data_IF_729779748040
#
_entry.id   IF_729779748040
#
_cell.length_a   1.000
_cell.length_b   1.000
_cell.length_c   1.000
_cell.angle_alpha   90.00
_cell.angle_beta   90.00
_cell.angle_gamma   90.00
#
_symmetry.space_group_name_H-M   'P 1'
#
loop_
_entity.id
_entity.type
_entity.pdbx_description
1 polymer ?
#
# COMPACT_ATOMS: atom_id res chain seq x y z
N UNK A 1 4.21 -12.07 -7.37
CA UNK A 1 3.71 -10.44 -7.66
C UNK A 1 3.95 -9.45 -6.63
N UNK A 2 4.78 -8.61 -6.98
CA UNK A 2 5.20 -7.76 -5.74
C UNK A 2 3.83 -7.14 -5.51
N UNK A 3 3.97 -6.75 -3.98
CA UNK A 3 2.51 -6.37 -3.53
C UNK A 3 2.14 -4.82 -3.52
N UNK A 4 3.47 -3.83 -3.87
CA UNK A 4 3.12 -2.86 -4.21
C UNK A 4 2.17 -2.46 -5.97
N UNK A 5 2.60 -3.78 -6.88
CA UNK A 5 1.76 -3.79 -8.06
C UNK A 5 0.51 -3.88 -8.04
N UNK A 6 0.10 -4.88 -7.12
CA UNK A 6 -1.07 -5.49 -7.03
C UNK A 6 -2.04 -4.63 -6.33
N UNK A 7 -1.37 -3.89 -5.51
CA UNK A 7 -2.17 -2.60 -4.81
C UNK A 7 -2.80 -1.28 -5.56
N UNK A 8 -0.98 -1.24 -7.04
CA UNK A 8 -1.68 -0.30 -7.90
C UNK A 8 -2.95 -0.71 -8.70
N UNK A 9 -3.22 -1.96 -9.01
CA UNK A 9 -4.01 -2.43 -10.03
C UNK A 9 -5.08 -2.98 -9.32
N UNK A 10 -5.45 -3.33 -7.97
CA UNK A 10 -6.76 -3.35 -7.67
C UNK A 10 -7.92 -2.17 -6.88
N UNK A 11 -6.66 -1.26 -6.21
CA UNK A 11 -6.67 -0.27 -4.99
C UNK A 11 -6.49 1.15 -6.13
N UNK A 12 -6.06 1.16 -6.85
CA UNK A 12 -5.69 2.79 -7.27
C UNK A 12 -4.75 3.56 -6.43
N UNK A 13 -3.88 2.94 -5.65
CA UNK A 13 -2.98 3.38 -4.57
C UNK A 13 -1.76 3.06 -4.81
N UNK A 14 -1.22 4.06 -5.09
CA UNK A 14 0.54 4.29 -5.59
C UNK A 14 1.46 3.94 -3.89
N UNK A 15 2.37 3.44 -3.79
CA UNK A 15 2.98 3.47 -2.72
C UNK A 15 4.73 3.15 -2.86
N UNK A 16 5.98 3.67 -2.63
CA UNK A 16 6.70 3.42 -2.91
C UNK A 16 7.20 2.02 -2.43
N UNK A 17 7.64 1.41 -2.66
CA UNK A 17 8.59 -0.36 -2.25
C UNK A 17 9.68 0.18 -1.87
N UNK A 18 9.84 -0.70 -0.60
CA UNK A 18 11.02 -0.06 0.18
C UNK A 18 12.60 -0.98 0.25
N UNK A 19 12.27 -1.64 -1.17
CA UNK A 19 13.49 -2.53 -1.65
C UNK A 19 14.36 -0.81 -2.83
N UNK A 20 13.95 -0.17 -2.96
CA UNK A 20 14.25 1.04 -3.44
C UNK A 20 14.89 1.89 -2.46
N UNK A 21 14.84 1.31 -1.47
CA UNK A 21 15.64 2.17 -0.36
C UNK A 21 16.00 1.34 0.44
N UNK A 22 16.49 0.28 0.18
CA UNK A 22 17.27 -0.92 0.66
C UNK A 22 16.66 -1.57 1.63
N UNK A 23 15.16 -1.13 2.28
CA UNK A 23 14.18 -1.86 3.18
C UNK A 23 13.52 -3.14 2.36
N UNK A 24 13.76 -4.34 2.94
CA UNK A 24 13.10 -5.68 3.07
C UNK A 24 11.69 -5.65 3.53
N UNK A 25 10.75 -5.81 2.74
CA UNK A 25 9.20 -6.37 2.98
C UNK A 25 8.67 -4.81 4.01
N UNK A 26 9.01 -3.47 3.61
CA UNK A 26 9.19 -2.44 4.06
C UNK A 26 7.75 -1.54 2.86
N UNK A 27 6.99 -0.56 2.89
CA UNK A 27 6.49 0.15 2.07
C UNK A 27 6.69 1.61 2.51
N UNK A 28 6.70 2.65 1.79
CA UNK A 28 7.14 3.66 2.39
C UNK A 28 5.71 4.62 1.93
N UNK A 29 4.98 5.31 2.68
CA UNK A 29 3.65 6.18 2.65
C UNK A 29 3.68 7.69 2.39
N UNK A 30 3.50 8.43 1.90
CA UNK A 30 3.35 9.72 1.42
C UNK A 30 2.32 10.37 2.47
N UNK A 31 2.54 11.38 3.38
CA UNK A 31 1.87 12.22 4.12
C UNK A 31 1.28 13.51 3.59
N UNK A 32 1.78 13.75 2.64
CA UNK A 32 2.38 15.22 2.17
C UNK A 32 0.93 15.10 1.73
N UNK A 33 -0.10 15.23 1.64
CA UNK A 33 -1.54 15.05 1.01
C UNK A 33 -2.57 15.50 1.05
N UNK A 34 -3.66 15.85 0.79
CA UNK A 34 -4.71 16.08 1.66
C UNK A 34 -5.13 14.99 2.66
N UNK A 35 -5.67 15.08 3.92
CA UNK A 35 -6.24 14.33 4.73
C UNK A 35 -6.85 13.34 4.54
N UNK A 36 -7.83 13.78 3.70
CA UNK A 36 -9.06 12.80 3.76
C UNK A 36 -8.69 12.08 2.24
N UNK A 37 -7.81 12.37 1.47
CA UNK A 37 -7.28 11.22 0.69
C UNK A 37 -6.28 10.56 0.87
N UNK A 38 -5.24 10.72 2.03
CA UNK A 38 -4.52 10.06 2.82
C UNK A 38 -5.62 8.92 3.33
N UNK A 39 -6.62 9.25 4.23
CA UNK A 39 -7.37 8.32 4.82
C UNK A 39 -8.00 7.11 4.29
N UNK A 40 -8.79 7.79 3.22
CA UNK A 40 -9.13 6.57 1.41
C UNK A 40 -8.04 6.03 1.66
N UNK A 41 -6.96 6.07 0.80
CA UNK A 41 -5.75 5.48 0.54
C UNK A 41 -5.33 4.57 1.69
N UNK A 42 -5.46 5.09 2.88
CA UNK A 42 -4.88 3.93 4.19
C UNK A 42 -6.68 2.62 4.46
N UNK A 43 -7.14 3.02 4.15
CA UNK A 43 -8.55 2.41 4.15
C UNK A 43 -8.52 1.34 3.11
N UNK A 44 -8.08 1.72 1.51
CA UNK A 44 -8.17 0.82 0.80
C UNK A 44 -6.82 -0.37 0.74
N UNK A 45 -5.59 0.15 1.37
CA UNK A 45 -4.21 -0.52 1.44
C UNK A 45 -4.92 -1.64 2.80
N UNK A 46 -5.70 -1.37 3.93
CA UNK A 46 -6.48 -2.43 5.11
C UNK A 46 -7.01 -3.28 3.80
N UNK A 47 -7.97 -3.23 2.99
CA UNK A 47 -8.64 -4.11 2.49
C UNK A 47 -8.77 -4.46 1.79
N UNK A 48 -7.07 -4.47 0.83
CA UNK A 48 -6.21 -4.85 -0.07
C UNK A 48 -5.57 -5.91 0.78
N UNK A 49 -5.13 -5.38 1.75
CA UNK A 49 -4.46 -6.45 2.82
C UNK A 49 -5.36 -7.90 3.63
N UNK A 50 -6.57 -7.38 4.01
CA UNK A 50 -7.66 -8.32 4.64
C UNK A 50 -8.17 -9.32 3.46
N UNK A 51 -8.15 -9.02 2.31
CA UNK A 51 -7.97 -9.78 0.81
C UNK A 51 -7.13 -11.17 0.33
N UNK A 52 -6.19 -10.59 1.00
CA UNK A 52 -5.32 -11.26 0.47
C UNK A 52 -4.13 -11.80 1.55
N UNK A 53 -4.78 -11.16 2.81
CA UNK A 53 -3.82 -11.93 4.04
C UNK A 53 -4.17 -13.52 4.19
N UNK A 54 -3.45 -14.24 4.09
CA UNK A 54 -3.48 -15.96 4.44
C UNK A 54 -4.22 -16.32 5.78
N UNK A 55 -5.34 -16.50 5.86
CA UNK A 55 -6.41 -17.04 6.91
C UNK A 55 -5.23 -17.77 7.73
N UNK A 56 -5.13 -17.67 9.10
CA UNK A 56 -4.11 -18.52 9.58
C UNK A 56 -4.73 -19.55 10.45
#
# INVERSE_FOLDING_TARGET
MDFCLELVREESVMVLPGKVVGMKNWVRITFAIDPSALEDGLGRIRAFYERHAKKQ
#
